data_IF_278065519371
#
_entry.id   IF_278065519371
#
_cell.length_a   1.000
_cell.length_b   1.000
_cell.length_c   1.000
_cell.angle_alpha   90.00
_cell.angle_beta   90.00
_cell.angle_gamma   90.00
#
_symmetry.space_group_name_H-M   'P 1'
#
loop_
_entity.id
_entity.type
_entity.pdbx_description
1 polymer ?
#
# COMPACT_ATOMS: atom_id res chain seq x y z
N UNK A 1 -24.43 7.25 -12.95
CA UNK A 1 -23.94 7.83 -11.46
C UNK A 1 -24.31 6.87 -10.61
N UNK A 2 -25.95 5.94 -11.11
CA UNK A 2 -26.19 4.62 -10.08
C UNK A 2 -25.24 3.33 -9.99
N UNK A 3 -25.49 3.47 -11.16
CA UNK A 3 -24.35 2.22 -11.75
C UNK A 3 -22.51 2.03 -11.22
N UNK A 4 -22.22 3.38 -10.95
CA UNK A 4 -20.88 3.86 -10.37
C UNK A 4 -21.19 3.60 -9.11
N UNK A 5 -21.98 3.88 -7.99
CA UNK A 5 -22.09 3.70 -7.06
C UNK A 5 -22.17 2.30 -6.75
N UNK A 6 -22.89 1.32 -7.01
CA UNK A 6 -23.13 0.17 -7.14
C UNK A 6 -21.91 -0.69 -7.36
N UNK A 7 -20.76 -0.36 -8.41
CA UNK A 7 -19.52 -0.94 -8.33
C UNK A 7 -18.64 -0.67 -7.61
N UNK A 8 -18.55 0.62 -6.75
CA UNK A 8 -17.92 0.86 -5.54
C UNK A 8 -18.52 0.12 -4.69
N UNK A 9 -19.55 0.13 -4.06
CA UNK A 9 -20.26 -0.58 -2.92
C UNK A 9 -19.75 -2.05 -3.00
N UNK A 10 -20.19 -2.55 -4.41
CA UNK A 10 -19.74 -4.25 -4.48
C UNK A 10 -18.43 -4.43 -4.42
N UNK A 11 -17.52 -3.20 -4.82
CA UNK A 11 -16.01 -3.34 -5.37
C UNK A 11 -15.77 -3.13 -3.49
N UNK A 12 -15.76 -2.28 -2.66
CA UNK A 12 -15.44 -2.33 -1.41
C UNK A 12 -15.73 -3.69 -0.59
N UNK A 13 -17.21 -3.75 -1.05
CA UNK A 13 -17.17 -5.10 0.33
C UNK A 13 -16.66 -6.34 0.01
N UNK A 14 -16.39 -6.87 -1.14
CA UNK A 14 -15.63 -7.61 -1.77
C UNK A 14 -14.14 -7.87 -1.48
N UNK A 15 -13.79 -6.89 -1.80
CA UNK A 15 -12.35 -6.52 -0.82
C UNK A 15 -12.38 -6.57 0.61
N UNK A 16 -13.09 -5.90 1.30
CA UNK A 16 -13.08 -6.22 2.90
C UNK A 16 -13.35 -7.65 3.11
N UNK A 17 -14.10 -8.66 2.05
CA UNK A 17 -14.23 -10.02 2.48
C UNK A 17 -13.23 -10.90 1.83
N UNK A 18 -11.99 -9.92 1.53
CA UNK A 18 -10.92 -10.42 1.24
C UNK A 18 -9.53 -10.76 1.85
N UNK A 19 -9.74 -9.27 3.02
CA UNK A 19 -8.95 -9.46 3.88
C UNK A 19 -8.86 -9.86 5.37
N UNK A 20 -7.59 -10.57 5.42
CA UNK A 20 -7.48 -11.79 6.93
C UNK A 20 -6.78 -10.28 7.74
N UNK A 21 -7.86 -10.33 9.05
CA UNK A 21 -7.65 -9.45 9.65
C UNK A 21 -6.36 -9.35 10.82
N UNK A 22 -6.23 -10.73 10.89
CA UNK A 22 -4.68 -11.39 12.03
C UNK A 22 -3.65 -10.92 11.26
N UNK A 23 -3.46 -11.03 9.92
CA UNK A 23 -2.50 -10.62 9.00
C UNK A 23 -2.61 -8.93 8.56
N UNK A 24 -3.54 -8.54 8.72
CA UNK A 24 -3.82 -6.91 8.40
C UNK A 24 -3.27 -6.44 9.55
N UNK A 25 -3.15 -6.90 10.93
CA UNK A 25 -3.19 -6.30 12.39
C UNK A 25 -1.45 -6.51 12.20
N UNK A 26 -1.22 -7.52 12.02
CA UNK A 26 0.81 -7.72 12.48
C UNK A 26 1.21 -6.86 10.83
N UNK A 27 0.78 -6.58 9.63
CA UNK A 27 0.90 -5.73 8.92
C UNK A 27 1.48 -4.38 8.99
N UNK A 28 -0.02 -3.83 10.20
CA UNK A 28 -0.06 -2.57 10.80
C UNK A 28 0.86 -2.19 12.09
N UNK A 29 1.46 -3.53 12.49
CA UNK A 29 2.22 -3.54 13.86
C UNK A 29 3.78 -3.40 12.88
N UNK A 30 4.03 -4.05 11.79
CA UNK A 30 5.51 -3.99 10.88
C UNK A 30 5.73 -2.95 10.68
N UNK A 31 4.47 -1.76 10.47
CA UNK A 31 4.46 -0.66 9.58
C UNK A 31 4.84 0.61 10.42
N UNK A 32 4.27 0.36 12.24
CA UNK A 32 4.83 1.04 13.47
C UNK A 32 5.57 0.79 13.96
N UNK A 33 6.32 -0.26 13.89
CA UNK A 33 7.61 -0.39 14.50
C UNK A 33 8.73 -0.50 13.17
N UNK A 34 8.50 0.17 11.86
CA UNK A 34 9.89 0.08 11.32
C UNK A 34 10.18 1.25 10.95
N UNK A 35 11.90 1.32 10.75
CA UNK A 35 12.70 2.12 10.77
C UNK A 35 12.10 3.23 9.66
N UNK A 36 12.02 2.89 8.57
CA UNK A 36 11.70 3.05 6.90
C UNK A 36 9.95 2.15 6.66
N UNK A 37 9.61 2.93 6.30
CA UNK A 37 8.30 2.64 5.19
C UNK A 37 8.22 3.01 3.65
N UNK A 38 8.63 2.48 3.04
CA UNK A 38 9.05 2.58 1.53
C UNK A 38 7.40 1.59 0.71
N UNK A 39 6.79 2.59 -0.29
CA UNK A 39 6.00 2.08 -1.31
C UNK A 39 6.81 1.82 -2.68
N UNK A 40 6.31 0.65 -2.93
CA UNK A 40 6.91 0.61 -4.87
C UNK A 40 5.32 0.78 -5.84
N UNK A 41 4.63 1.66 -5.96
CA UNK A 41 3.91 1.56 -6.93
C UNK A 41 4.00 1.36 -8.19
N UNK A 42 3.23 0.27 -8.91
CA UNK A 42 3.13 1.10 -10.24
C UNK A 42 2.99 1.68 -10.82
N UNK A 43 3.44 1.97 -12.08
CA UNK A 43 3.20 3.62 -12.43
C UNK A 43 1.69 4.16 -12.37
N UNK A 44 0.77 2.96 -12.30
CA UNK A 44 -0.94 3.61 -13.00
C UNK A 44 -1.26 3.84 -11.35
N UNK A 45 -0.56 3.31 -10.27
CA UNK A 45 -0.69 3.66 -8.87
C UNK A 45 0.18 4.75 -8.14
N UNK A 46 0.67 5.49 -8.45
CA UNK A 46 1.80 6.31 -7.97
C UNK A 46 1.04 7.03 -7.23
N UNK A 47 -0.01 7.83 -7.80
CA UNK A 47 -0.86 8.67 -7.05
C UNK A 47 -1.81 8.78 -5.61
N UNK A 48 -2.06 6.83 -5.99
CA UNK A 48 -2.56 6.73 -4.50
C UNK A 48 -1.55 6.79 -3.57
N UNK A 49 -0.42 5.62 -3.53
CA UNK A 49 0.52 5.77 -2.71
C UNK A 49 1.33 7.05 -2.32
N UNK A 50 1.06 8.22 -3.28
CA UNK A 50 1.12 9.63 -2.86
C UNK A 50 0.50 9.71 -1.64
N UNK A 51 -0.98 10.20 -1.75
CA UNK A 51 -1.94 10.37 -0.65
C UNK A 51 -1.81 9.64 0.61
N UNK A 52 -1.30 8.24 0.16
CA UNK A 52 -1.08 7.45 1.95
C UNK A 52 0.19 8.49 2.19
N UNK A 53 1.36 8.21 1.68
CA UNK A 53 2.19 9.23 2.00
C UNK A 53 2.12 10.45 2.61
N UNK A 54 1.38 11.48 2.02
CA UNK A 54 0.76 12.32 2.58
C UNK A 54 0.56 12.78 3.79
N UNK A 55 -0.64 11.63 3.78
CA UNK A 55 -1.40 11.33 5.39
C UNK A 55 -0.96 11.08 6.42
N UNK A 56 0.42 9.95 6.38
CA UNK A 56 1.36 9.34 7.18
C UNK A 56 2.12 10.91 7.60
N UNK A 57 2.95 11.59 6.41
CA UNK A 57 3.56 12.85 6.61
C UNK A 57 2.77 13.80 8.21
N UNK A 58 1.19 14.08 7.40
CA UNK A 58 0.44 15.10 8.42
C UNK A 58 0.57 14.27 9.91
N UNK A 59 1.12 13.37 10.43
CA UNK A 59 1.43 12.84 11.42
C UNK A 59 2.57 12.55 11.78
N UNK A 60 4.16 13.01 10.88
CA UNK A 60 5.28 13.36 11.47
C UNK A 60 6.02 12.23 11.13
N UNK A 61 4.83 11.27 10.27
CA UNK A 61 5.73 9.84 9.81
C UNK A 61 6.35 10.08 8.26
N UNK A 62 7.75 10.16 7.83
CA UNK A 62 7.68 10.22 6.44
C UNK A 62 7.46 8.65 5.79
N UNK A 63 7.59 8.44 4.64
CA UNK A 63 7.24 7.32 4.04
C UNK A 63 7.90 7.52 2.54
N UNK A 64 9.04 6.59 1.79
CA UNK A 64 9.43 6.62 1.02
C UNK A 64 8.60 6.04 -0.42
N UNK A 65 7.99 7.31 -1.09
CA UNK A 65 7.30 7.04 -2.49
C UNK A 65 8.25 7.44 -3.94
N UNK A 66 8.39 6.49 -4.76
CA UNK A 66 9.07 7.08 -5.61
C UNK A 66 8.50 6.81 -7.39
N UNK A 67 8.14 7.37 -8.04
CA UNK A 67 7.59 7.06 -9.27
C UNK A 67 8.78 6.44 -10.36
N UNK A 68 9.69 6.36 -10.22
CA UNK A 68 10.66 6.04 -11.37
C UNK A 68 10.76 4.92 -11.12
N UNK A 69 11.27 4.17 -12.01
CA UNK A 69 11.60 2.36 -11.72
C UNK A 69 13.14 2.65 -11.46
N UNK A 70 13.80 3.00 -11.91
CA UNK A 70 15.49 3.64 -11.49
C UNK A 70 15.57 3.98 -10.06
N UNK A 71 14.54 4.62 -9.42
CA UNK A 71 15.24 4.84 -7.89
C UNK A 71 14.14 4.36 -7.19
N UNK A 72 12.90 3.04 -7.65
CA UNK A 72 12.62 2.22 -6.71
C UNK A 72 13.46 1.47 -6.54
N UNK A 73 14.57 1.24 -7.93
CA UNK A 73 15.44 0.13 -7.42
C UNK A 73 16.88 0.61 -6.16
N UNK A 74 16.31 2.04 -6.73
CA UNK A 74 17.81 2.51 -5.41
C UNK A 74 16.94 2.32 -3.77
N UNK A 75 15.98 2.94 -4.19
CA UNK A 75 15.35 2.47 -2.48
C UNK A 75 15.40 1.31 -2.01
N UNK A 76 15.02 0.07 -3.06
CA UNK A 76 15.44 -1.26 -2.42
C UNK A 76 16.06 -1.70 -2.21
N UNK A 77 17.86 -1.40 -2.90
CA UNK A 77 18.85 -1.40 -3.01
C UNK A 77 19.63 -1.41 -0.79
N UNK A 78 18.91 0.04 -0.51
CA UNK A 78 18.97 0.90 0.72
C UNK A 78 18.10 0.10 1.50
N UNK A 79 17.50 -0.09 1.94
CA UNK A 79 16.39 -0.90 2.76
C UNK A 79 17.05 -2.28 3.30
N UNK A 80 16.81 -2.05 4.64
CA UNK A 80 17.70 -3.41 5.50
C UNK A 80 16.89 -3.81 6.91
N UNK A 81 17.06 -4.76 7.15
CA UNK A 81 16.16 -5.32 8.12
C UNK A 81 15.92 -4.38 9.55
N UNK A 82 14.54 -4.26 9.48
CA UNK A 82 13.85 -3.30 10.31
C UNK A 82 13.17 -2.30 9.73
N UNK A 83 13.02 -2.27 8.41
CA UNK A 83 12.44 -1.44 7.25
C UNK A 83 11.40 -2.39 6.93
N UNK A 84 10.30 -1.93 6.72
CA UNK A 84 8.99 -2.46 5.68
C UNK A 84 8.56 -1.58 4.39
N UNK A 85 7.97 -2.78 3.48
CA UNK A 85 8.13 -2.31 2.11
C UNK A 85 7.25 -2.92 1.25
N UNK A 86 6.31 -1.79 0.87
CA UNK A 86 4.81 -2.42 0.59
C UNK A 86 4.92 -2.28 -0.61
N UNK A 87 4.77 -2.88 -1.76
CA UNK A 87 4.34 -3.44 -3.28
C UNK A 87 3.42 -3.49 -3.62
N UNK A 88 2.92 -2.15 -4.65
CA UNK A 88 1.67 -2.29 -5.19
C UNK A 88 1.45 -2.99 -6.34
N UNK A 89 1.01 -4.12 -6.99
CA UNK A 89 1.30 -4.59 -8.17
C UNK A 89 -0.52 -5.39 -8.87
N UNK A 90 -1.01 -4.50 -9.51
CA UNK A 90 -2.21 -4.93 -10.14
C UNK A 90 -2.32 -6.55 -10.28
N UNK A 91 -1.77 -6.84 -11.25
CA UNK A 91 -1.43 -8.10 -11.74
C UNK A 91 -0.46 -9.04 -11.59
N UNK A 92 0.76 -8.48 -10.66
CA UNK A 92 1.80 -9.42 -10.54
C UNK A 92 2.43 -9.56 -11.71
N UNK A 93 2.67 -8.67 -12.86
CA UNK A 93 3.15 -8.92 -14.35
C UNK A 93 4.10 -7.89 -14.63
N UNK A 94 4.32 -7.32 -13.57
CA UNK A 94 5.78 -6.47 -13.77
C UNK A 94 6.96 -7.29 -13.40
N UNK A 95 8.18 -6.84 -14.92
CA UNK A 95 9.24 -7.59 -14.23
C UNK A 95 10.52 -7.25 -13.74
N UNK A 96 9.94 -5.72 -13.14
CA UNK A 96 11.13 -5.33 -12.26
C UNK A 96 10.47 -5.87 -10.74
N UNK A 97 9.36 -5.90 -10.40
CA UNK A 97 8.90 -6.06 -8.86
C UNK A 97 9.55 -6.98 -8.42
N UNK A 98 9.66 -8.03 -9.03
CA UNK A 98 10.03 -9.13 -8.63
C UNK A 98 11.70 -8.95 -8.34
N UNK A 99 12.39 -8.65 -8.76
CA UNK A 99 13.94 -8.61 -8.69
C UNK A 99 14.22 -7.05 -7.39
N UNK A 100 13.17 -6.24 -7.02
CA UNK A 100 13.18 -5.44 -5.92
C UNK A 100 12.96 -6.38 -4.77
N UNK A 101 11.90 -7.50 -4.85
CA UNK A 101 11.52 -7.72 -3.97
C UNK A 101 12.60 -9.21 -3.45
N UNK A 102 13.29 -9.53 -4.23
CA UNK A 102 14.69 -10.62 -4.29
C UNK A 102 15.47 -9.41 -3.34
N UNK A 103 16.07 -8.23 -3.76
CA UNK A 103 16.59 -7.42 -3.09
C UNK A 103 16.11 -7.00 -1.74
N UNK A 104 15.18 -6.97 -1.67
CA UNK A 104 15.13 -6.67 -0.52
C UNK A 104 14.30 -7.80 0.74
N UNK A 105 14.52 -9.04 0.17
CA UNK A 105 14.54 -10.51 0.80
C UNK A 105 16.59 -10.72 1.33
N UNK A 106 16.57 -10.45 0.57
CA UNK A 106 18.33 -10.90 0.86
C UNK A 106 18.94 -9.64 2.12
N UNK A 107 18.19 -8.50 1.92
CA UNK A 107 18.47 -7.47 3.28
C UNK A 107 17.62 -7.45 4.26
N UNK A 108 16.59 -8.65 4.39
CA UNK A 108 16.10 -9.02 5.46
C UNK A 108 14.44 -7.90 5.49
N UNK A 109 14.58 -7.12 4.86
CA UNK A 109 13.43 -6.48 4.63
C UNK A 109 12.13 -7.38 4.99
N UNK A 110 11.16 -6.50 5.51
CA UNK A 110 9.73 -6.99 5.56
C UNK A 110 9.22 -6.32 4.47
N UNK A 111 8.13 -7.71 3.71
CA UNK A 111 8.02 -7.04 2.68
C UNK A 111 6.35 -7.79 2.69
N UNK A 112 5.18 -6.75 2.07
CA UNK A 112 3.77 -6.57 2.09
C UNK A 112 3.80 -6.55 0.70
N UNK A 113 2.87 -7.21 -0.44
CA UNK A 113 2.58 -7.25 -1.28
C UNK A 113 1.22 -6.52 -1.52
N UNK A 114 0.16 -6.18 -1.96
CA UNK A 114 -1.16 -5.62 -2.45
C UNK A 114 -1.64 -5.63 -4.25
N UNK A 115 -1.97 -6.84 -4.02
CA UNK A 115 -2.41 -6.83 -5.48
C UNK A 115 -3.98 -7.66 -6.04
N UNK A 116 -4.51 -7.71 -6.77
CA UNK A 116 -5.54 -8.38 -7.06
C UNK A 116 -5.85 -9.86 -7.27
N UNK A 117 -4.84 -10.40 -7.59
CA UNK A 117 -4.11 -11.78 -7.78
C UNK A 117 -3.92 -13.04 -6.71
N UNK A 118 -4.70 -13.68 -6.31
CA UNK A 118 -4.12 -14.47 -5.58
C UNK A 118 -2.98 -14.92 -5.45
N UNK A 119 -3.06 -15.93 -6.58
CA UNK A 119 -1.94 -16.73 -6.79
C UNK A 119 -0.90 -16.11 -7.37
N UNK A 120 0.42 -16.05 -7.40
CA UNK A 120 1.03 -15.48 -8.15
C UNK A 120 2.94 -15.97 -7.81
N UNK A 121 3.65 -16.02 -8.59
CA UNK A 121 5.07 -16.05 -8.15
C UNK A 121 5.80 -15.05 -7.26
N UNK A 122 5.17 -13.82 -7.03
CA UNK A 122 5.40 -12.53 -6.48
C UNK A 122 4.98 -12.62 -4.75
N UNK A 123 3.32 -13.58 -4.95
CA UNK A 123 3.10 -13.72 -3.40
C UNK A 123 3.66 -14.95 -2.95
N UNK A 124 4.06 -15.53 -3.21
CA UNK A 124 5.32 -16.82 -2.37
C UNK A 124 6.68 -16.54 -1.87
N UNK A 125 6.66 -14.65 -2.99
CA UNK A 125 8.18 -13.93 -2.28
C UNK A 125 8.24 -13.42 -1.19
N UNK A 126 7.15 -12.65 -0.55
CA UNK A 126 6.79 -11.65 0.17
C UNK A 126 6.12 -12.21 1.33
N UNK A 127 6.66 -11.23 2.69
CA UNK A 127 6.19 -12.22 3.56
C UNK A 127 4.71 -11.75 4.69
N UNK A 128 3.81 -10.86 3.81
CA UNK A 128 2.39 -10.93 3.81
C UNK A 128 1.65 -10.25 2.34
N UNK A 129 0.55 -10.31 2.09
CA UNK A 129 -0.29 -9.80 0.96
C UNK A 129 -1.83 -10.02 1.30
N UNK A 130 -1.45 -8.61 1.03
CA UNK A 130 -3.55 -7.93 1.39
C UNK A 130 -4.01 -8.45 -0.43
N UNK A 131 -4.89 -8.83 -0.46
CA UNK A 131 -5.79 -9.23 -1.58
C UNK A 131 -6.95 -7.72 -2.03
N UNK A 132 -7.16 -7.27 -2.92
CA UNK A 132 -8.17 -6.98 -2.80
C UNK A 132 -9.26 -7.25 -4.84
N UNK A 133 -10.14 -6.77 -4.88
CA UNK A 133 -11.16 -7.09 -5.52
C UNK A 133 -10.81 -6.00 -6.33
N UNK A 134 -11.31 -6.71 -7.70
CA UNK A 134 -11.31 -6.09 -9.06
C UNK A 134 -12.53 -6.62 -9.85
N UNK A 135 -13.22 -5.89 -10.52
CA UNK A 135 -14.55 -5.89 -11.39
C UNK A 135 -14.07 -5.50 -13.42
N UNK A 136 -12.83 -5.42 -13.35
CA UNK A 136 -12.43 -4.64 -14.45
C UNK A 136 -11.78 -6.19 -15.57
N UNK A 137 -12.46 -5.95 -16.83
CA UNK A 137 -11.58 -7.06 -17.87
C UNK A 137 -10.26 -5.94 -18.17
N UNK A 138 -9.58 -7.17 -18.44
CA UNK A 138 -7.69 -6.60 -18.64
C UNK A 138 -7.67 -6.29 -20.17
N UNK A 139 -8.89 -6.52 -20.94
CA UNK A 139 -9.18 -6.45 -22.47
C UNK A 139 -9.67 -5.22 -22.65
N UNK A 140 -10.83 -4.90 -22.02
CA UNK A 140 -12.20 -4.26 -22.01
C UNK A 140 -12.31 -3.03 -21.56
N UNK A 141 -11.40 -2.66 -20.76
CA UNK A 141 -11.40 -1.38 -19.25
C UNK A 141 -11.10 -0.03 -19.72
N UNK A 142 -12.13 0.19 -19.75
CA UNK A 142 -12.57 1.74 -19.95
C UNK A 142 -11.30 2.59 -19.09
N UNK A 143 -11.39 1.83 -17.99
CA UNK A 143 -10.74 2.68 -16.61
C UNK A 143 -10.72 1.78 -15.61
N UNK A 144 -9.40 2.04 -15.06
CA UNK A 144 -9.30 1.46 -13.43
C UNK A 144 -10.46 1.91 -12.32
N UNK A 145 -11.27 1.47 -12.17
CA UNK A 145 -12.47 2.23 -11.49
C UNK A 145 -12.74 1.43 -10.18
N UNK A 146 -12.74 -0.27 -10.33
CA UNK A 146 -13.11 -0.92 -8.75
C UNK A 146 -11.42 -1.51 -8.55
N UNK A 147 -10.08 -1.47 -8.84
CA UNK A 147 -9.04 -1.59 -8.65
C UNK A 147 -8.91 -0.73 -7.92
N UNK A 148 -8.36 0.87 -8.42
CA UNK A 148 -8.53 1.72 -7.87
C UNK A 148 -8.91 1.99 -6.64
N UNK A 149 -10.40 2.15 -6.87
CA UNK A 149 -11.40 2.08 -5.09
C UNK A 149 -10.94 0.82 -4.20
N UNK A 150 -10.66 -0.24 -4.87
CA UNK A 150 -10.13 -1.36 -3.45
C UNK A 150 -8.51 -0.62 -2.87
N UNK A 151 -8.07 -0.15 -3.92
CA UNK A 151 -6.20 0.23 -3.23
C UNK A 151 -6.57 1.16 -2.36
N UNK A 152 -7.54 2.19 -3.00
CA UNK A 152 -7.14 3.58 -2.18
C UNK A 152 -7.67 2.86 -0.66
N UNK A 153 -8.83 1.91 -0.63
CA UNK A 153 -9.37 1.84 0.56
C UNK A 153 -8.64 1.12 1.36
N UNK A 154 -7.82 0.22 1.24
CA UNK A 154 -6.62 -0.50 1.69
C UNK A 154 -5.72 -0.03 2.57
N UNK A 155 -5.27 1.49 1.79
CA UNK A 155 -4.12 1.83 2.07
C UNK A 155 -4.69 2.99 3.40
N UNK A 156 -6.35 3.81 2.96
CA UNK A 156 -7.26 4.39 3.58
C UNK A 156 -6.91 3.33 5.44
N UNK A 157 -7.10 2.23 4.90
CA UNK A 157 -7.34 1.55 6.31
C UNK A 157 -6.19 1.37 7.27
N UNK A 158 -4.94 0.81 5.78
CA UNK A 158 -3.45 1.03 6.97
C UNK A 158 -3.62 2.08 7.72
N UNK A 159 -3.60 3.49 6.94
CA UNK A 159 -3.60 4.63 7.42
C UNK A 159 -4.18 4.19 8.89
N UNK A 160 -5.32 4.47 8.99
CA UNK A 160 -6.05 4.56 9.70
C UNK A 160 -6.02 3.56 11.21
N UNK A 161 -5.86 2.41 10.69
CA UNK A 161 -5.06 1.85 11.65
C UNK A 161 -3.93 1.78 12.42
N UNK A 162 -2.82 2.48 11.75
CA UNK A 162 -1.65 2.84 12.17
C UNK A 162 -1.89 4.40 12.77
N UNK A 163 -2.65 5.18 12.87
CA UNK A 163 -3.14 6.12 13.49
C UNK A 163 -3.56 6.11 14.98
N UNK A 164 -4.86 5.33 14.73
CA UNK A 164 -5.16 4.16 16.37
C UNK A 164 -3.92 3.43 17.00
N UNK A 165 -2.72 3.46 16.28
CA UNK A 165 -1.50 3.10 17.44
C UNK A 165 -1.37 3.61 19.00
N UNK A 166 -1.12 4.88 18.38
CA UNK A 166 -1.14 6.18 18.83
C UNK A 166 -1.89 7.38 18.85
N UNK A 167 -3.19 7.02 18.81
CA UNK A 167 -4.40 7.88 19.20
C UNK A 167 -3.59 9.78 19.18
N UNK A 168 -3.44 9.67 20.78
CA UNK A 168 -3.45 11.09 21.12
C UNK A 168 -2.03 11.75 20.69
N UNK A 169 -0.93 10.77 20.44
CA UNK A 169 0.11 11.75 20.28
C UNK A 169 -0.04 12.32 18.49
N UNK A 170 -1.10 10.82 17.72
CA UNK A 170 -1.44 11.27 16.36
C UNK A 170 -2.22 12.89 16.40
N UNK A 171 -3.42 13.19 16.76
CA UNK A 171 -3.91 13.82 16.94
C UNK A 171 -3.61 15.16 17.44
N UNK A 172 -2.55 14.81 18.62
CA UNK A 172 -1.98 16.21 19.14
C UNK A 172 -0.61 16.82 17.62
N UNK A 173 -0.02 16.07 17.32
CA UNK A 173 0.80 16.47 16.46
C UNK A 173 -0.09 16.83 15.61
N UNK A 174 -0.82 16.45 14.87
CA UNK A 174 -2.05 17.34 13.51
C UNK A 174 -2.49 18.56 13.99
N UNK A 175 -2.37 18.90 15.47
CA UNK A 175 -3.32 19.74 16.01
C UNK A 175 -1.80 20.98 16.10
N UNK A 176 -0.93 20.64 16.56
CA UNK A 176 0.41 21.51 16.35
C UNK A 176 0.55 21.80 15.05
N UNK A 177 0.53 20.99 14.27
CA UNK A 177 1.86 21.38 12.42
C UNK A 177 0.14 21.88 11.67
N UNK A 178 -1.17 21.96 12.04
CA UNK A 178 -2.14 22.37 11.15
C UNK A 178 -2.52 23.46 11.03
N UNK A 179 -2.95 23.99 12.37
CA UNK A 179 -3.48 25.36 12.70
C UNK A 179 -2.72 26.83 12.43
N UNK A 180 -1.17 26.08 11.79
CA UNK A 180 -0.17 27.76 11.61
C UNK A 180 -0.67 27.71 10.23
N UNK A 181 -1.30 27.40 9.45
CA UNK A 181 -1.41 27.63 8.02
C UNK A 181 -3.12 28.26 8.11
N UNK A 182 -4.05 28.51 8.89
CA UNK A 182 -5.46 29.05 9.02
C UNK A 182 -4.99 30.39 9.16
#
# INVERSE_FOLDING_TARGET
MTKMLNLYDQTLHSTLNLVNLDEFGKIVQKMYNANVIALFPSIGNFFMAECFRQNMLEIGRDVIVEKQIFYQKKVAETLKKGDIAIVISYANRTPHVEDFIRVMNKNQVTTVLISSTKESELSKLVDYHLYFASYEDSEEKIASFSSRASLQFLLYCLYACYFNRDYEKNIDYRIEHYIELS
#
